data_IF_980053951019
#
_entry.id   IF_980053951019
#
_cell.length_a   1.000
_cell.length_b   1.000
_cell.length_c   1.000
_cell.angle_alpha   90.00
_cell.angle_beta   90.00
_cell.angle_gamma   90.00
#
_symmetry.space_group_name_H-M   'P 1'
#
loop_
_entity.id
_entity.type
_entity.pdbx_description
1 polymer ?
#
# COMPACT_ATOMS: atom_id res chain seq x y z
N UNK A 1 44.26 21.63 35.98
CA UNK A 1 45.03 20.19 35.64
C UNK A 1 44.05 19.12 35.23
N UNK A 2 44.47 19.47 33.55
CA UNK A 2 44.18 18.16 32.45
C UNK A 2 42.74 18.09 32.15
N UNK A 3 42.28 19.10 31.27
CA UNK A 3 41.71 18.66 29.98
C UNK A 3 42.86 17.85 29.35
N UNK A 4 42.56 16.82 27.88
CA UNK A 4 41.46 16.54 26.99
C UNK A 4 41.87 15.13 26.54
N UNK A 5 40.75 14.28 25.79
CA UNK A 5 40.96 14.49 24.39
C UNK A 5 39.23 13.46 24.17
N UNK A 6 38.95 14.16 23.06
CA UNK A 6 38.63 14.23 21.47
C UNK A 6 38.35 12.82 20.84
N UNK A 7 37.26 12.52 20.04
CA UNK A 7 37.13 12.23 18.94
C UNK A 7 35.97 12.44 18.02
N UNK A 8 35.72 13.01 17.04
CA UNK A 8 35.29 12.93 15.69
C UNK A 8 33.93 12.17 15.85
N UNK A 9 32.71 12.34 15.43
CA UNK A 9 32.06 13.46 14.13
C UNK A 9 31.40 12.38 13.27
N UNK A 10 30.20 12.69 12.47
CA UNK A 10 29.49 11.94 11.42
C UNK A 10 28.13 11.66 11.95
N UNK A 11 27.58 12.47 10.98
CA UNK A 11 26.88 13.23 10.03
C UNK A 11 25.37 12.63 9.86
N UNK A 12 24.76 13.47 9.28
CA UNK A 12 23.38 12.94 8.98
C UNK A 12 23.45 12.79 7.47
N UNK A 13 22.75 11.38 7.46
CA UNK A 13 22.73 10.99 5.81
C UNK A 13 21.09 11.35 5.80
N UNK A 14 21.20 12.17 4.60
CA UNK A 14 19.96 12.84 4.72
C UNK A 14 19.08 11.73 3.16
N UNK A 15 18.13 10.88 3.65
CA UNK A 15 17.70 9.92 3.17
C UNK A 15 17.14 10.40 1.92
N UNK A 16 17.70 10.45 0.50
CA UNK A 16 16.78 11.20 -0.41
C UNK A 16 15.94 9.96 -1.06
N UNK A 17 14.81 10.43 -1.04
CA UNK A 17 13.77 9.80 -1.76
C UNK A 17 14.09 9.42 -3.27
N UNK A 18 13.98 8.41 -3.35
CA UNK A 18 14.15 7.59 -4.75
C UNK A 18 12.50 7.74 -5.30
N UNK A 19 12.44 8.94 -5.84
CA UNK A 19 11.34 8.60 -7.34
C UNK A 19 11.65 7.59 -7.72
N UNK A 20 10.87 6.03 -7.69
CA UNK A 20 10.22 5.32 -8.82
C UNK A 20 9.63 5.67 -9.80
N UNK A 21 10.03 6.03 -10.93
CA UNK A 21 8.98 6.10 -12.17
C UNK A 21 8.79 4.66 -12.37
N UNK A 22 7.77 4.75 -12.20
CA UNK A 22 6.60 3.63 -13.06
C UNK A 22 6.63 4.04 -13.95
N UNK A 23 7.40 2.93 -14.72
CA UNK A 23 7.54 2.94 -16.08
C UNK A 23 6.27 2.13 -16.03
N UNK A 24 5.52 2.29 -16.51
CA UNK A 24 4.32 1.11 -16.88
C UNK A 24 4.54 0.12 -17.88
N UNK A 25 4.94 -0.82 -17.63
CA UNK A 25 5.51 -2.24 -18.36
C UNK A 25 3.70 -2.83 -18.60
N UNK A 26 3.59 -2.58 -20.13
CA UNK A 26 2.51 -2.83 -20.31
C UNK A 26 2.42 -4.39 -20.07
N UNK A 27 1.24 -4.72 -19.74
CA UNK A 27 1.17 -6.33 -19.28
C UNK A 27 1.18 -7.11 -20.58
N UNK A 28 2.26 -7.50 -21.20
CA UNK A 28 2.24 -8.33 -21.92
C UNK A 28 2.31 -10.06 -21.34
N UNK A 29 0.59 -9.96 -21.36
CA UNK A 29 0.04 -11.37 -20.95
C UNK A 29 0.62 -12.81 -21.62
N UNK A 30 1.74 -12.83 -20.68
CA UNK A 30 2.88 -14.02 -20.77
C UNK A 30 1.49 -15.31 -20.55
N UNK A 31 0.95 -15.69 -21.49
CA UNK A 31 -0.01 -17.11 -21.49
C UNK A 31 1.34 -18.21 -21.33
N UNK A 32 1.68 -18.04 -20.33
CA UNK A 32 2.01 -19.59 -20.43
C UNK A 32 1.36 -21.02 -20.22
N UNK A 33 1.17 -21.36 -21.46
CA UNK A 33 0.50 -22.50 -22.01
C UNK A 33 1.38 -24.13 -21.30
N UNK A 34 0.80 -24.44 -20.84
CA UNK A 34 1.77 -25.52 -20.21
C UNK A 34 1.56 -26.37 -21.30
N UNK A 35 2.74 -26.64 -22.20
CA UNK A 35 2.78 -28.02 -23.05
C UNK A 35 3.43 -29.25 -21.99
N UNK A 36 2.36 -29.57 -21.81
CA UNK A 36 3.23 -30.77 -21.38
C UNK A 36 3.84 -31.75 -22.47
N UNK A 37 5.10 -32.19 -22.60
CA UNK A 37 6.31 -33.02 -23.06
C UNK A 37 5.90 -33.61 -22.69
N UNK A 38 4.94 -34.91 -23.07
CA UNK A 38 5.02 -35.97 -22.48
C UNK A 38 5.89 -36.69 -23.41
N UNK A 39 7.28 -36.70 -23.25
CA UNK A 39 8.82 -37.65 -23.94
C UNK A 39 8.51 -38.88 -23.32
N UNK A 40 7.52 -39.59 -23.48
CA UNK A 40 7.35 -41.17 -23.20
C UNK A 40 8.35 -42.01 -23.74
N UNK A 41 9.41 -42.93 -23.25
CA UNK A 41 10.42 -43.38 -23.31
C UNK A 41 10.49 -44.70 -24.26
N UNK A 42 11.22 -44.76 -25.39
CA UNK A 42 11.36 -45.67 -26.14
C UNK A 42 11.90 -46.84 -25.22
N UNK A 43 10.99 -47.64 -24.76
CA UNK A 43 12.18 -49.21 -24.54
C UNK A 43 12.28 -50.10 -26.23
N UNK A 44 12.98 -50.15 -25.80
CA UNK A 44 13.56 -51.28 -26.93
C UNK A 44 13.78 -52.78 -26.50
N UNK A 45 12.92 -53.67 -27.47
CA UNK A 45 13.35 -54.75 -27.31
C UNK A 45 12.64 -55.98 -27.06
N UNK A 46 12.02 -56.84 -27.63
CA UNK A 46 11.07 -58.24 -27.51
C UNK A 46 10.65 -58.70 -28.63
N UNK A 47 11.41 -59.95 -29.22
CA UNK A 47 10.82 -60.61 -30.44
C UNK A 47 9.88 -61.29 -30.18
N UNK A 48 8.50 -61.68 -31.12
CA UNK A 48 8.28 -62.77 -31.60
C UNK A 48 7.33 -62.12 -32.69
N UNK A 49 7.81 -62.83 -34.10
CA UNK A 49 7.21 -63.82 -34.69
C UNK A 49 5.88 -64.35 -35.25
N UNK A 50 5.39 -64.09 -35.82
CA UNK A 50 4.80 -64.70 -36.82
C UNK A 50 4.19 -63.60 -38.16
N UNK A 51 5.09 -64.68 -39.15
CA UNK A 51 5.01 -64.21 -40.76
C UNK A 51 3.60 -64.63 -40.70
N UNK A 52 2.97 -63.92 -41.23
CA UNK A 52 1.78 -63.87 -42.11
C UNK A 52 1.54 -62.38 -43.01
N UNK A 53 1.53 -63.00 -44.08
CA UNK A 53 0.59 -62.02 -45.45
C UNK A 53 0.46 -60.55 -45.48
N UNK A 54 1.03 -59.60 -45.79
CA UNK A 54 0.39 -58.78 -46.86
C UNK A 54 1.75 -57.90 -48.19
N UNK A 55 1.16 -58.24 -49.31
CA UNK A 55 2.14 -57.73 -50.33
C UNK A 55 0.99 -55.77 -50.35
N UNK A 56 1.77 -55.48 -49.55
CA UNK A 56 1.17 -53.95 -50.55
C UNK A 56 0.57 -53.10 -49.12
N UNK A 57 1.25 -52.80 -47.62
CA UNK A 57 0.73 -51.34 -47.15
C UNK A 57 1.49 -50.27 -47.27
N UNK A 58 1.95 -50.18 -48.41
CA UNK A 58 2.91 -49.17 -48.82
C UNK A 58 2.26 -47.78 -48.73
N UNK A 59 0.49 -47.83 -48.47
CA UNK A 59 0.11 -46.73 -48.36
C UNK A 59 0.18 -46.50 -46.78
N UNK A 60 -0.21 -47.18 -45.90
CA UNK A 60 0.36 -47.12 -44.51
C UNK A 60 1.84 -46.34 -44.22
N UNK A 61 2.41 -46.98 -44.79
CA UNK A 61 4.05 -46.33 -44.76
C UNK A 61 4.10 -44.97 -45.20
N UNK A 62 3.55 -45.02 -46.40
CA UNK A 62 3.55 -44.00 -46.77
C UNK A 62 2.69 -42.75 -46.14
N UNK A 63 1.30 -42.90 -44.84
CA UNK A 63 0.73 -42.32 -44.55
C UNK A 63 2.08 -41.81 -43.32
N UNK A 64 2.97 -43.18 -42.61
CA UNK A 64 3.37 -42.77 -41.60
C UNK A 64 4.53 -41.46 -41.96
N UNK A 65 5.47 -41.45 -43.69
CA UNK A 65 5.98 -41.01 -43.60
C UNK A 65 5.30 -39.15 -43.92
N UNK A 66 4.13 -38.88 -44.45
CA UNK A 66 3.91 -37.89 -44.15
C UNK A 66 3.18 -37.61 -42.90
N UNK A 67 3.12 -38.24 -42.16
CA UNK A 67 2.81 -38.12 -40.64
C UNK A 67 3.95 -37.50 -39.82
N UNK A 68 5.17 -37.81 -40.30
CA UNK A 68 6.94 -37.51 -40.33
C UNK A 68 6.39 -36.60 -40.12
N UNK A 69 6.65 -36.21 -42.10
CA UNK A 69 7.26 -35.27 -42.47
C UNK A 69 5.94 -33.77 -42.12
N UNK A 70 5.02 -33.87 -41.92
CA UNK A 70 3.59 -33.21 -41.22
C UNK A 70 4.55 -32.84 -40.00
N UNK A 71 5.02 -33.50 -39.24
CA UNK A 71 5.48 -33.17 -37.80
C UNK A 71 6.85 -32.29 -38.07
N UNK A 72 7.73 -32.91 -38.74
CA UNK A 72 8.89 -32.32 -39.13
C UNK A 72 8.55 -30.36 -39.76
N UNK A 73 8.08 -30.74 -40.69
CA UNK A 73 7.25 -29.15 -40.86
C UNK A 73 6.68 -28.70 -40.01
N UNK A 74 6.02 -28.60 -39.31
CA UNK A 74 5.52 -28.18 -38.14
C UNK A 74 6.41 -27.70 -37.12
N UNK A 75 7.21 -28.64 -36.69
CA UNK A 75 8.52 -28.28 -35.93
C UNK A 75 9.30 -27.04 -36.25
N UNK A 76 9.92 -27.21 -37.80
CA UNK A 76 10.92 -26.53 -38.51
C UNK A 76 9.84 -24.89 -38.59
N UNK A 77 8.79 -25.22 -38.51
CA UNK A 77 7.94 -23.44 -38.63
C UNK A 77 7.51 -22.93 -37.17
N UNK A 78 7.84 -23.31 -36.27
CA UNK A 78 8.05 -23.43 -35.06
C UNK A 78 9.20 -22.80 -34.68
N UNK A 79 10.03 -23.91 -34.87
CA UNK A 79 11.78 -23.16 -34.77
C UNK A 79 12.07 -21.71 -35.29
N UNK A 80 11.44 -21.69 -36.95
CA UNK A 80 11.45 -20.11 -37.31
C UNK A 80 10.96 -19.07 -36.94
N UNK A 81 9.73 -19.48 -36.58
CA UNK A 81 9.14 -18.38 -35.25
C UNK A 81 9.15 -18.19 -34.34
N UNK A 82 10.01 -18.90 -33.51
CA UNK A 82 11.39 -18.93 -32.48
C UNK A 82 12.20 -18.15 -32.53
N UNK A 83 13.30 -18.20 -33.56
CA UNK A 83 14.24 -17.54 -33.97
C UNK A 83 13.83 -16.21 -34.45
N UNK A 84 12.61 -16.08 -35.33
CA UNK A 84 12.00 -14.33 -35.59
C UNK A 84 12.11 -13.36 -34.59
N UNK A 85 11.41 -14.21 -33.48
CA UNK A 85 11.22 -13.64 -32.20
C UNK A 85 12.39 -13.03 -31.46
N UNK A 86 13.11 -14.34 -31.36
CA UNK A 86 14.61 -13.75 -30.64
C UNK A 86 15.50 -13.12 -31.46
N UNK A 87 15.42 -12.92 -32.95
CA UNK A 87 15.91 -11.91 -33.70
C UNK A 87 15.51 -10.35 -33.69
N UNK A 88 14.37 -10.04 -33.14
CA UNK A 88 13.57 -9.26 -33.22
C UNK A 88 14.05 -8.81 -31.71
N UNK A 89 14.02 -9.38 -30.32
CA UNK A 89 14.17 -9.27 -29.42
C UNK A 89 15.58 -8.22 -29.62
N UNK A 90 16.55 -9.20 -30.22
CA UNK A 90 17.95 -9.06 -30.14
C UNK A 90 18.06 -7.38 -30.86
N UNK A 91 17.20 -7.29 -31.61
CA UNK A 91 17.42 -6.19 -32.67
C UNK A 91 16.77 -5.43 -31.48
N UNK A 92 15.50 -5.17 -31.00
CA UNK A 92 14.69 -4.03 -29.98
C UNK A 92 16.15 -4.41 -28.37
N UNK A 93 16.92 -4.78 -28.25
CA UNK A 93 18.01 -4.76 -26.94
C UNK A 93 19.00 -3.98 -27.71
N UNK A 94 19.90 -4.36 -29.16
CA UNK A 94 20.80 -3.26 -29.57
C UNK A 94 20.04 -2.11 -29.49
N UNK A 95 18.80 -1.56 -29.77
CA UNK A 95 18.25 -0.53 -30.02
C UNK A 95 18.36 0.29 -28.45
N UNK A 96 17.98 -0.06 -27.89
CA UNK A 96 17.96 0.24 -25.99
C UNK A 96 19.12 0.26 -25.90
N UNK A 97 20.60 -0.43 -26.11
CA UNK A 97 21.75 -0.30 -25.89
C UNK A 97 22.22 0.93 -26.31
N UNK A 98 21.93 1.44 -27.23
CA UNK A 98 22.66 2.56 -28.45
C UNK A 98 21.86 3.64 -27.52
N UNK A 99 20.58 3.68 -27.02
CA UNK A 99 19.69 4.83 -25.92
C UNK A 99 20.19 4.89 -25.16
N UNK A 100 20.34 4.23 -24.44
CA UNK A 100 21.15 3.81 -23.50
C UNK A 100 22.63 4.88 -23.40
N UNK A 101 23.54 4.15 -24.00
CA UNK A 101 24.68 4.94 -24.25
C UNK A 101 24.40 5.79 -24.75
N UNK A 102 23.77 6.63 -25.44
CA UNK A 102 23.45 8.45 -25.95
C UNK A 102 23.06 9.20 -24.61
N UNK A 103 21.68 8.35 -23.72
CA UNK A 103 21.61 8.81 -22.87
C UNK A 103 22.56 8.94 -21.55
N UNK A 104 23.50 8.47 -21.35
CA UNK A 104 24.42 8.42 -20.42
C UNK A 104 25.80 9.50 -20.95
N UNK A 105 25.69 9.57 -22.03
CA UNK A 105 26.66 11.00 -22.50
C UNK A 105 26.07 12.09 -22.52
N UNK A 106 24.49 12.04 -23.01
CA UNK A 106 23.96 13.41 -22.13
C UNK A 106 23.48 13.77 -20.89
N UNK A 107 23.28 13.01 -20.59
CA UNK A 107 23.82 12.72 -18.81
C UNK A 107 24.97 13.51 -18.64
N UNK A 108 26.16 12.58 -18.87
CA UNK A 108 27.19 12.75 -17.73
C UNK A 108 27.57 14.30 -18.76
N UNK A 109 27.01 15.91 -19.76
CA UNK A 109 27.56 16.39 -20.23
C UNK A 109 26.55 17.05 -19.50
N UNK A 110 25.72 16.39 -19.61
CA UNK A 110 24.24 17.85 -18.31
C UNK A 110 24.77 17.95 -17.00
N UNK A 111 25.46 16.65 -16.40
CA UNK A 111 25.95 17.06 -15.20
C UNK A 111 26.80 17.61 -14.98
N UNK A 112 28.31 17.61 -16.12
CA UNK A 112 29.28 18.58 -15.74
C UNK A 112 28.98 19.99 -16.09
N UNK A 113 28.13 20.21 -17.08
CA UNK A 113 27.78 21.42 -17.28
C UNK A 113 26.70 22.16 -15.56
N UNK A 114 26.23 21.36 -15.58
CA UNK A 114 25.56 21.75 -13.99
C UNK A 114 26.47 21.99 -12.89
N UNK A 115 27.45 21.18 -12.96
CA UNK A 115 28.58 21.70 -11.81
C UNK A 115 29.04 22.12 -12.09
N UNK A 116 29.41 22.92 -13.48
CA UNK A 116 30.38 24.22 -13.74
C UNK A 116 29.36 25.38 -13.43
N UNK A 117 28.08 25.15 -13.60
CA UNK A 117 27.05 26.53 -13.69
C UNK A 117 26.76 26.19 -12.33
N UNK A 118 27.10 25.71 -11.15
CA UNK A 118 27.16 25.86 -9.91
C UNK A 118 27.88 26.16 -9.17
N UNK A 119 28.91 26.08 -9.79
CA UNK A 119 30.72 26.61 -8.91
C UNK A 119 30.21 28.39 -9.38
N UNK A 120 30.25 28.42 -11.02
CA UNK A 120 30.25 29.65 -11.02
C UNK A 120 29.05 30.32 -10.15
N UNK A 121 28.07 29.96 -9.85
CA UNK A 121 26.96 30.81 -9.26
C UNK A 121 26.92 30.78 -7.94
N UNK A 122 28.44 29.86 -7.13
CA UNK A 122 28.40 29.99 -5.63
C UNK A 122 29.84 31.02 -5.27
N UNK A 123 30.52 31.53 -6.33
CA UNK A 123 32.00 32.19 -6.81
C UNK A 123 30.92 33.90 -7.14
N UNK A 124 29.70 33.68 -8.19
CA UNK A 124 29.14 34.70 -8.28
C UNK A 124 28.62 35.82 -6.58
N UNK A 125 27.63 34.36 -6.22
CA UNK A 125 27.26 34.30 -4.68
C UNK A 125 28.05 35.33 -3.67
N UNK A 126 29.22 34.63 -3.45
CA UNK A 126 30.27 34.39 -2.48
C UNK A 126 30.74 36.24 -3.39
N UNK A 127 31.26 36.54 -4.07
CA UNK A 127 31.81 37.89 -4.76
C UNK A 127 30.68 39.39 -4.48
N UNK A 128 29.57 38.76 -4.84
CA UNK A 128 28.63 40.06 -4.74
C UNK A 128 27.92 39.81 -3.31
N UNK A 129 28.10 38.84 -2.22
CA UNK A 129 27.72 38.81 -1.08
C UNK A 129 28.53 39.93 -0.22
N UNK A 130 30.12 39.66 -0.50
CA UNK A 130 31.25 40.74 0.32
C UNK A 130 30.99 41.86 -0.33
N UNK A 131 30.91 42.13 -1.49
CA UNK A 131 30.79 43.58 -2.21
C UNK A 131 29.64 44.42 -1.55
N UNK A 132 28.39 43.77 -1.40
CA UNK A 132 27.13 44.20 -0.93
C UNK A 132 27.11 44.91 0.51
N UNK A 133 27.84 43.77 1.20
CA UNK A 133 28.42 43.51 2.70
C UNK A 133 29.11 45.03 3.01
N UNK A 134 30.06 45.15 1.85
CA UNK A 134 31.10 46.22 2.14
C UNK A 134 30.33 47.64 2.35
N UNK A 135 28.98 47.52 1.22
CA UNK A 135 28.37 48.98 0.61
C UNK A 135 27.36 49.27 1.86
N UNK A 136 26.83 47.93 2.31
CA UNK A 136 25.93 47.76 3.26
C UNK A 136 26.10 48.27 4.77
N UNK A 137 27.07 48.10 4.99
CA UNK A 137 28.55 48.27 6.39
C UNK A 137 27.72 47.49 7.68
N UNK A 138 27.37 48.21 8.76
CA UNK A 138 26.17 47.88 9.79
C UNK A 138 25.09 47.23 9.33
N UNK A 139 24.48 47.84 8.69
CA UNK A 139 22.58 47.69 8.28
C UNK A 139 22.83 45.74 7.99
N UNK A 140 23.84 45.64 7.10
CA UNK A 140 24.06 44.32 6.74
C UNK A 140 23.83 43.08 7.40
N UNK A 141 23.95 43.20 8.99
CA UNK A 141 23.49 42.48 10.35
C UNK A 141 22.12 42.79 10.32
N UNK A 142 21.56 43.93 10.07
CA UNK A 142 19.93 44.05 10.80
C UNK A 142 19.66 43.15 9.32
N UNK A 143 19.53 43.40 8.09
CA UNK A 143 18.66 42.39 6.96
C UNK A 143 19.21 41.06 7.20
N UNK A 144 20.40 40.50 7.55
CA UNK A 144 20.71 39.23 7.68
C UNK A 144 19.53 38.82 8.81
N UNK A 145 19.56 39.30 9.80
CA UNK A 145 18.95 39.01 11.04
C UNK A 145 17.12 39.02 10.53
N UNK A 146 16.17 40.21 10.03
CA UNK A 146 15.45 39.78 8.98
C UNK A 146 15.04 38.69 8.39
N UNK A 147 15.87 38.80 7.36
CA UNK A 147 15.91 37.23 6.38
C UNK A 147 15.91 36.20 7.10
N UNK A 148 16.90 35.80 8.32
CA UNK A 148 16.94 35.24 9.30
C UNK A 148 15.49 34.28 10.30
N UNK A 149 14.94 35.81 10.49
CA UNK A 149 14.05 35.60 11.15
C UNK A 149 12.87 35.01 10.22
N UNK A 150 12.35 35.68 9.46
CA UNK A 150 11.46 35.09 8.03
C UNK A 150 11.56 33.73 8.07
N UNK A 151 12.62 32.81 7.74
CA UNK A 151 13.10 31.50 7.44
C UNK A 151 13.07 30.83 8.85
N UNK A 152 12.85 31.20 10.08
CA UNK A 152 12.44 30.63 11.07
C UNK A 152 11.21 30.67 11.18
N UNK A 153 10.47 31.48 11.00
CA UNK A 153 9.31 31.98 11.12
C UNK A 153 8.61 30.51 10.25
N UNK A 154 9.08 30.38 9.04
CA UNK A 154 8.47 29.71 7.75
C UNK A 154 8.77 28.19 8.64
N UNK A 155 10.21 27.79 9.06
CA UNK A 155 10.32 26.30 9.22
C UNK A 155 9.08 26.30 10.63
N UNK A 156 9.08 26.95 11.48
CA UNK A 156 7.89 26.97 12.51
C UNK A 156 6.84 26.46 12.30
N UNK A 157 6.07 27.40 11.39
CA UNK A 157 5.03 26.87 10.38
C UNK A 157 4.78 25.97 10.18
N UNK A 158 5.91 25.31 9.53
CA UNK A 158 6.31 23.58 8.52
C UNK A 158 6.04 22.72 9.84
N UNK A 159 6.47 23.36 11.06
CA UNK A 159 6.63 22.14 11.84
C UNK A 159 5.28 22.23 12.95
N UNK A 160 4.56 23.51 12.72
CA UNK A 160 3.31 23.39 12.96
C UNK A 160 2.10 22.30 12.28
N UNK A 161 2.39 22.66 11.16
CA UNK A 161 1.46 21.64 10.26
C UNK A 161 1.78 20.21 10.05
N UNK A 162 2.73 19.78 10.33
CA UNK A 162 3.53 18.30 10.61
C UNK A 162 2.42 17.95 11.81
N UNK A 163 3.05 18.54 12.95
CA UNK A 163 2.59 18.34 14.16
C UNK A 163 0.83 18.30 14.29
N UNK A 164 -0.06 19.19 13.58
CA UNK A 164 -1.26 19.29 13.80
C UNK A 164 -1.94 17.77 12.51
N UNK A 165 -0.31 17.64 11.64
CA UNK A 165 -1.00 16.85 10.68
C UNK A 165 -1.29 15.37 11.60
N UNK A 166 0.15 15.01 11.95
CA UNK A 166 -0.03 13.99 13.64
C UNK A 166 -1.46 13.51 13.96
N UNK A 167 -1.50 15.02 14.54
CA UNK A 167 -2.79 14.69 15.62
C UNK A 167 -3.77 14.45 15.17
N UNK A 168 -4.08 15.35 13.93
CA UNK A 168 -5.16 14.48 13.16
C UNK A 168 -5.59 13.36 12.78
N UNK A 169 -4.46 12.15 11.75
CA UNK A 169 -3.96 11.07 11.68
C UNK A 169 -4.60 10.18 13.22
N UNK A 170 -3.44 10.33 14.55
CA UNK A 170 -3.92 10.08 15.43
C UNK A 170 -5.69 9.66 15.80
N UNK A 171 -6.14 11.21 15.37
CA UNK A 171 -7.60 11.40 15.83
C UNK A 171 -8.51 10.37 15.26
N UNK A 172 -8.12 10.44 13.77
CA UNK A 172 -8.84 9.80 13.16
C UNK A 172 -8.61 7.99 13.19
N UNK A 173 -7.55 7.50 13.66
CA UNK A 173 -7.25 5.82 14.29
C UNK A 173 -8.74 5.98 15.24
N UNK A 174 -8.05 6.88 16.43
CA UNK A 174 -9.09 6.73 17.55
C UNK A 174 -10.18 6.61 17.31
N UNK A 175 -10.59 7.50 16.33
CA UNK A 175 -12.48 7.32 15.95
C UNK A 175 -12.83 5.92 15.54
N UNK A 176 -11.74 5.64 14.47
CA UNK A 176 -12.13 4.03 13.58
C UNK A 176 -12.07 3.45 14.41
N UNK A 177 -10.96 2.68 15.70
CA UNK A 177 -10.96 2.19 16.63
C UNK A 177 -12.35 2.08 17.98
N UNK A 178 -12.79 3.17 17.91
CA UNK A 178 -14.12 3.57 18.80
C UNK A 178 -15.28 3.01 18.03
N UNK A 179 -15.54 3.51 16.80
CA UNK A 179 -16.40 3.13 15.96
C UNK A 179 -16.83 1.40 15.84
N UNK A 180 -15.59 1.06 15.64
CA UNK A 180 -15.76 -0.41 15.42
C UNK A 180 -16.13 -1.05 17.03
N UNK A 181 -15.82 -0.55 17.84
CA UNK A 181 -16.34 -1.03 19.11
C UNK A 181 -17.50 -0.52 19.65
N UNK A 182 -18.00 0.39 19.00
CA UNK A 182 -19.28 0.97 19.41
C UNK A 182 -20.19 -0.46 18.77
N UNK A 183 -19.69 -0.66 17.64
CA UNK A 183 -20.74 -1.69 16.84
C UNK A 183 -20.79 -2.47 17.27
N UNK A 184 -19.37 -3.41 17.90
CA UNK A 184 -19.15 -4.35 18.23
C UNK A 184 -19.93 -4.75 19.71
N UNK A 185 -20.44 -3.56 20.61
CA UNK A 185 -21.06 -3.67 22.09
C UNK A 185 -22.76 -3.56 21.54
N UNK A 186 -22.96 -3.02 20.52
CA UNK A 186 -24.19 -2.88 19.94
C UNK A 186 -24.97 -3.72 19.28
N UNK A 187 -24.14 -4.87 18.87
CA UNK A 187 -24.06 -6.39 17.91
C UNK A 187 -24.41 -6.86 19.40
N UNK A 188 -23.75 -6.85 20.10
CA UNK A 188 -23.76 -7.84 21.52
C UNK A 188 -25.46 -7.57 22.29
N UNK A 189 -25.59 -6.50 22.08
CA UNK A 189 -27.23 -5.59 23.00
C UNK A 189 -28.23 -6.33 22.66
N UNK A 190 -28.10 -6.40 20.87
CA UNK A 190 -28.66 -6.81 20.05
C UNK A 190 -29.09 -8.63 19.99
N UNK A 191 -27.75 -8.99 20.41
CA UNK A 191 -28.27 -10.43 20.27
C UNK A 191 -28.85 -11.04 21.32
N UNK A 192 -28.29 -9.92 22.90
CA UNK A 192 -29.30 -10.13 24.17
C UNK A 192 -30.85 -9.89 24.28
N UNK A 193 -31.25 -9.17 23.17
CA UNK A 193 -32.31 -8.64 22.60
C UNK A 193 -33.25 -9.81 22.06
N UNK A 194 -32.62 -10.68 21.21
CA UNK A 194 -32.97 -11.59 20.18
C UNK A 194 -32.79 -12.88 20.89
N UNK A 195 -32.26 -12.97 22.07
CA UNK A 195 -31.81 -13.98 22.76
C UNK A 195 -33.11 -15.49 23.07
N UNK A 196 -33.97 -15.08 23.40
CA UNK A 196 -35.87 -15.64 23.30
C UNK A 196 -35.83 -15.98 21.88
N UNK A 197 -36.19 -15.52 20.97
CA UNK A 197 -35.95 -16.12 19.40
C UNK A 197 -35.32 -16.56 19.59
N UNK A 198 -33.76 -16.77 19.34
CA UNK A 198 -33.18 -17.70 19.32
C UNK A 198 -33.55 -19.52 20.02
N UNK A 199 -33.72 -18.95 21.22
CA UNK A 199 -34.16 -20.21 21.94
C UNK A 199 -35.45 -21.14 21.27
N UNK A 200 -36.49 -20.13 21.09
CA UNK A 200 -37.56 -20.39 20.48
C UNK A 200 -37.48 -21.54 18.74
N UNK A 201 -36.25 -20.63 18.48
CA UNK A 201 -35.61 -21.42 17.39
C UNK A 201 -35.09 -22.86 17.34
N UNK A 202 -34.02 -22.34 18.21
CA UNK A 202 -33.58 -23.85 19.12
C UNK A 202 -34.59 -24.67 19.14
N UNK A 203 -35.85 -24.57 19.85
CA UNK A 203 -36.62 -25.43 20.28
C UNK A 203 -37.27 -26.26 19.18
N UNK A 204 -37.35 -25.51 18.23
CA UNK A 204 -38.61 -25.74 16.98
C UNK A 204 -37.46 -26.95 16.30
N UNK A 205 -36.44 -26.77 16.10
CA UNK A 205 -35.15 -27.57 15.52
C UNK A 205 -34.93 -28.57 16.11
N UNK A 206 -35.01 -28.63 17.42
CA UNK A 206 -34.76 -30.01 18.43
C UNK A 206 -36.44 -30.68 18.09
N UNK A 207 -36.82 -30.16 18.68
CA UNK A 207 -38.65 -30.49 18.29
C UNK A 207 -38.89 -31.53 16.33
N UNK A 208 -38.58 -30.93 15.51
CA UNK A 208 -38.56 -31.36 14.12
C UNK A 208 -37.61 -32.44 14.28
N UNK A 209 -36.61 -32.39 14.55
CA UNK A 209 -35.66 -33.74 14.75
C UNK A 209 -35.89 -34.59 15.27
N UNK A 210 -36.65 -34.37 16.78
CA UNK A 210 -37.53 -35.94 17.42
C UNK A 210 -38.41 -36.01 16.70
N UNK A 211 -39.31 -35.03 16.11
CA UNK A 211 -40.33 -35.73 15.49
C UNK A 211 -39.74 -36.90 14.58
N UNK A 212 -39.02 -36.39 13.49
CA UNK A 212 -38.35 -37.03 12.40
C UNK A 212 -37.83 -38.64 12.99
N UNK A 213 -37.17 -38.71 14.27
CA UNK A 213 -36.76 -39.93 14.77
C UNK A 213 -37.50 -40.59 14.88
N UNK A 214 -38.94 -39.96 15.97
CA UNK A 214 -40.06 -40.99 16.38
C UNK A 214 -41.13 -41.79 15.06
N UNK A 215 -40.98 -40.39 14.28
CA UNK A 215 -41.51 -41.25 12.76
C UNK A 215 -40.73 -42.35 12.46
N UNK A 216 -39.98 -42.16 11.94
CA UNK A 216 -38.65 -43.46 11.55
C UNK A 216 -38.89 -44.76 12.64
N UNK A 217 -38.98 -44.70 13.61
CA UNK A 217 -39.09 -45.38 14.94
C UNK A 217 -40.36 -46.30 14.05
N UNK A 218 -41.61 -45.69 14.23
CA UNK A 218 -42.64 -45.51 13.97
C UNK A 218 -43.24 -46.71 13.19
N UNK A 219 -42.42 -46.10 12.02
CA UNK A 219 -42.53 -46.80 10.19
C UNK A 219 -41.70 -47.85 9.94
N UNK A 220 -40.38 -48.76 11.87
CA UNK A 220 -40.21 -49.66 11.38
C UNK A 220 -38.76 -49.39 10.97
N UNK A 221 -38.52 -48.31 10.09
CA UNK A 221 -37.12 -48.17 10.05
C UNK A 221 -35.96 -47.56 11.01
N UNK A 222 -35.59 -48.61 11.98
CA UNK A 222 -34.73 -48.55 13.03
C UNK A 222 -33.61 -48.18 12.45
N UNK A 223 -32.97 -48.87 11.60
CA UNK A 223 -31.72 -48.04 11.72
C UNK A 223 -31.49 -46.56 10.77
N UNK A 224 -32.86 -46.38 10.32
CA UNK A 224 -32.58 -44.74 9.92
C UNK A 224 -33.18 -44.26 11.74
N UNK A 225 -33.49 -44.35 12.44
CA UNK A 225 -33.49 -43.60 13.61
C UNK A 225 -32.47 -43.47 14.52
N UNK A 226 -31.82 -45.02 14.81
CA UNK A 226 -30.50 -44.76 15.13
C UNK A 226 -29.67 -44.05 14.39
N UNK A 227 -29.04 -43.99 12.95
CA UNK A 227 -28.41 -43.26 12.16
C UNK A 227 -28.48 -41.54 12.46
N UNK A 228 -30.17 -41.31 12.29
CA UNK A 228 -30.45 -39.93 12.98
C UNK A 228 -30.15 -39.47 14.53
N UNK A 229 -30.03 -40.55 15.18
CA UNK A 229 -29.59 -39.77 16.52
C UNK A 229 -27.96 -39.97 17.00
N UNK A 230 -27.60 -40.84 15.64
CA UNK A 230 -25.70 -40.85 16.58
C UNK A 230 -25.33 -40.26 15.37
N UNK A 231 -26.00 -40.57 13.93
CA UNK A 231 -24.90 -39.49 13.18
C UNK A 231 -25.10 -38.63 12.34
N UNK A 232 -25.51 -37.61 13.50
CA UNK A 232 -25.91 -36.01 13.67
C UNK A 232 -25.13 -35.53 14.85
N UNK A 233 -24.39 -34.04 14.59
CA UNK A 233 -23.88 -34.02 15.70
C UNK A 233 -24.51 -32.87 16.25
N UNK A 234 -25.62 -33.64 17.50
CA UNK A 234 -26.25 -33.04 18.46
C UNK A 234 -25.78 -31.72 19.38
N UNK A 235 -24.43 -32.14 19.47
CA UNK A 235 -23.36 -31.00 20.38
C UNK A 235 -23.58 -29.80 19.55
N UNK A 236 -23.27 -29.92 18.35
CA UNK A 236 -22.73 -28.86 17.36
C UNK A 236 -23.48 -28.12 17.28
N UNK A 237 -25.36 -28.48 18.09
CA UNK A 237 -26.36 -27.33 17.53
C UNK A 237 -26.93 -26.59 19.19
N UNK A 238 -26.74 -27.61 20.17
CA UNK A 238 -26.91 -27.20 21.77
C UNK A 238 -25.43 -26.30 21.76
N UNK A 239 -24.49 -26.38 21.28
CA UNK A 239 -23.13 -25.19 21.50
C UNK A 239 -22.98 -24.15 20.83
N UNK A 240 -24.10 -24.02 19.94
CA UNK A 240 -24.01 -22.65 19.05
C UNK A 240 -24.57 -21.23 20.03
N UNK A 241 -23.70 -20.23 19.48
CA UNK A 241 -24.28 -18.50 20.17
C UNK A 241 -25.01 -18.44 19.90
N UNK A 242 -25.92 -17.60 20.30
CA UNK A 242 -25.65 -17.00 21.51
C UNK A 242 -25.64 -17.86 22.70
N UNK A 243 -24.78 -17.73 23.80
CA UNK A 243 -24.55 -18.61 25.00
C UNK A 243 -26.06 -18.37 25.75
N UNK A 244 -26.51 -19.74 26.43
CA UNK A 244 -27.75 -19.24 27.01
C UNK A 244 -27.35 -18.68 28.59
N UNK A 245 -27.94 -17.48 28.26
CA UNK A 245 -28.15 -16.78 30.19
C UNK A 245 -29.21 -16.98 30.77
N UNK A 246 -29.27 -17.63 32.26
CA UNK A 246 -30.52 -17.93 32.76
C UNK A 246 -31.27 -16.90 33.17
N UNK A 247 -32.90 -17.14 33.41
CA UNK A 247 -33.61 -15.60 33.18
C UNK A 247 -33.49 -14.57 34.20
N UNK A 248 -32.65 -14.93 35.68
CA UNK A 248 -32.45 -14.49 36.34
C UNK A 248 -31.28 -13.33 36.44
N UNK A 249 -30.48 -14.10 35.23
CA UNK A 249 -29.12 -12.75 35.23
C UNK A 249 -29.08 -12.24 33.60
N UNK A 250 -30.54 -12.44 32.85
CA UNK A 250 -30.70 -12.22 32.04
C UNK A 250 -30.72 -10.09 31.74
N UNK A 251 -31.70 -10.01 33.33
CA UNK A 251 -31.76 -8.26 32.81
C UNK A 251 -30.78 -7.71 33.19
N UNK A 252 -29.96 -8.50 34.45
CA UNK A 252 -28.67 -7.32 34.72
C UNK A 252 -27.66 -7.55 32.92
N UNK A 253 -27.71 -8.51 32.25
CA UNK A 253 -26.78 -8.78 31.23
C UNK A 253 -27.27 -7.57 30.20
N UNK A 254 -28.44 -7.87 30.55
CA UNK A 254 -29.07 -6.61 29.40
C UNK A 254 -28.53 -5.29 29.79
N UNK A 255 -28.68 -4.68 30.90
CA UNK A 255 -28.07 -3.41 31.58
C UNK A 255 -26.67 -3.28 31.19
N UNK A 256 -25.91 -3.91 31.83
CA UNK A 256 -24.97 -3.70 31.61
C UNK A 256 -24.35 -3.80 29.99
N UNK A 257 -24.16 -4.59 29.18
CA UNK A 257 -24.31 -4.02 27.82
C UNK A 257 -24.97 -3.00 26.91
N UNK A 258 -26.39 -2.92 27.41
CA UNK A 258 -26.87 -0.90 26.95
C UNK A 258 -25.98 0.01 27.37
N UNK A 259 -25.45 -0.32 28.68
CA UNK A 259 -24.70 0.92 29.74
C UNK A 259 -23.39 0.81 28.99
N UNK A 260 -22.56 -0.40 28.71
CA UNK A 260 -21.20 -0.14 27.72
C UNK A 260 -21.48 0.30 26.09
N UNK A 261 -22.18 -0.08 25.92
CA UNK A 261 -22.96 0.59 24.32
C UNK A 261 -22.67 1.87 24.57
N UNK A 262 -24.01 2.37 25.25
CA UNK A 262 -23.96 3.94 25.95
C UNK A 262 -22.93 4.74 25.48
N UNK A 263 -21.88 4.16 26.49
CA UNK A 263 -21.04 4.48 26.75
C UNK A 263 -19.75 4.52 26.13
N UNK A 264 -19.95 3.51 24.62
CA UNK A 264 -18.89 3.20 23.62
C UNK A 264 -19.08 4.31 22.45
N UNK A 265 -20.55 4.71 22.36
CA UNK A 265 -21.00 5.85 21.26
C UNK A 265 -20.85 7.05 21.77
N UNK A 266 -21.25 7.43 23.38
CA UNK A 266 -20.48 9.06 23.56
C UNK A 266 -19.02 9.02 23.32
N UNK A 267 -18.47 8.05 23.91
CA UNK A 267 -16.77 8.16 23.43
C UNK A 267 -16.40 8.08 22.28
N UNK A 268 -17.23 7.46 21.13
CA UNK A 268 -17.69 7.58 19.59
C UNK A 268 -17.46 8.88 19.40
N UNK A 269 -19.11 9.72 19.50
CA UNK A 269 -18.91 10.96 19.20
C UNK A 269 -18.03 11.69 20.10
N UNK A 270 -17.56 11.72 21.03
CA UNK A 270 -16.07 12.90 21.38
C UNK A 270 -14.75 12.40 20.62
N UNK A 271 -14.40 11.31 20.25
CA UNK A 271 -13.37 11.45 18.94
C UNK A 271 -13.83 11.81 17.64
N UNK A 272 -14.80 11.76 17.30
CA UNK A 272 -15.60 12.79 16.16
C UNK A 272 -15.03 14.05 16.37
N UNK A 273 -15.77 14.48 17.34
CA UNK A 273 -15.21 16.14 17.60
C UNK A 273 -14.01 16.24 17.74
N UNK A 274 -12.91 15.19 18.16
CA UNK A 274 -11.68 15.97 18.67
C UNK A 274 -11.11 15.65 16.72
N UNK A 275 -11.46 14.59 16.18
CA UNK A 275 -10.89 14.75 14.39
C UNK A 275 -11.21 16.37 13.69
N UNK A 276 -12.72 16.71 14.17
CA UNK A 276 -13.35 18.19 13.54
C UNK A 276 -12.82 18.67 14.05
N UNK A 277 -12.24 19.46 15.13
CA UNK A 277 -11.57 19.95 15.72
C UNK A 277 -9.90 19.95 15.37
N UNK A 278 -9.41 18.86 15.27
CA UNK A 278 -7.66 18.91 14.74
C UNK A 278 -7.39 19.21 13.16
N UNK A 279 -8.81 18.85 12.44
CA UNK A 279 -8.76 19.00 11.05
C UNK A 279 -8.80 20.63 10.59
N UNK A 280 -9.71 21.36 11.93
CA UNK A 280 -9.98 22.74 11.56
C UNK A 280 -8.69 23.63 12.38
N UNK A 281 -7.86 22.83 13.01
CA UNK A 281 -6.72 23.45 13.50
C UNK A 281 -5.21 22.72 12.72
N UNK A 282 -5.40 22.20 11.59
CA UNK A 282 -5.01 21.74 10.59
C UNK A 282 -4.97 22.60 9.08
N UNK A 283 -5.97 22.96 9.01
CA UNK A 283 -6.41 24.03 8.10
C UNK A 283 -5.88 25.41 7.87
N UNK A 284 -6.22 25.79 9.45
CA UNK A 284 -5.60 27.39 9.65
C UNK A 284 -4.41 27.28 10.10
N UNK A 285 -3.58 26.19 10.75
CA UNK A 285 -1.98 26.08 10.21
C UNK A 285 -1.17 25.88 8.81
N UNK A 286 -2.18 25.17 7.59
CA UNK A 286 -1.70 25.32 6.75
C UNK A 286 -1.99 27.08 6.15
N UNK A 287 -2.93 27.27 6.10
CA UNK A 287 -3.47 28.48 6.03
C UNK A 287 -2.39 29.89 6.10
N UNK A 288 -1.57 29.84 7.59
CA UNK A 288 -0.83 30.51 7.39
C UNK A 288 0.57 30.05 6.70
N UNK A 289 0.82 29.21 6.81
CA UNK A 289 2.08 28.74 6.33
C UNK A 289 1.72 29.13 4.63
N UNK A 290 0.64 29.16 4.34
CA UNK A 290 0.13 29.70 2.32
C UNK A 290 0.38 31.25 2.54
N UNK A 291 -0.33 31.53 3.88
CA UNK A 291 -0.23 33.30 3.14
C UNK A 291 1.18 33.70 3.72
N UNK A 292 1.97 32.82 4.60
CA UNK A 292 3.66 33.28 4.95
C UNK A 292 4.26 32.95 3.34
N UNK A 293 4.00 31.82 2.88
CA UNK A 293 4.71 31.67 1.63
C UNK A 293 4.21 32.76 0.69
N UNK A 294 3.07 32.99 0.30
CA UNK A 294 3.07 33.88 -0.69
C UNK A 294 2.86 35.20 -0.38
N UNK A 295 3.16 35.90 0.71
CA UNK A 295 3.27 37.15 1.48
C UNK A 295 4.62 37.49 2.28
N UNK A 296 5.32 36.23 2.64
CA UNK A 296 6.48 36.72 3.61
C UNK A 296 7.85 37.24 2.97
N UNK A 297 8.15 36.70 1.80
CA UNK A 297 9.24 37.99 0.88
C UNK A 297 8.67 38.84 0.90
N UNK A 298 7.53 39.68 0.28
CA UNK A 298 6.68 41.02 -0.38
C UNK A 298 6.81 41.65 1.28
N UNK A 299 6.85 41.44 2.30
CA UNK A 299 6.83 41.63 3.05
C UNK A 299 8.27 42.20 3.89
N UNK A 300 9.06 41.84 3.90
CA UNK A 300 10.04 41.51 3.56
C UNK A 300 11.50 42.57 2.50
N UNK A 301 10.71 42.44 1.39
CA UNK A 301 11.25 43.93 0.75
C UNK A 301 10.79 45.39 1.18
N UNK A 302 9.18 45.34 1.54
CA UNK A 302 8.67 46.20 2.38
C UNK A 302 9.37 47.11 3.31
N UNK A 303 9.96 45.87 3.81
CA UNK A 303 10.88 46.59 5.14
C UNK A 303 12.11 46.79 5.11
N UNK A 304 12.69 45.84 4.35
CA UNK A 304 14.02 46.30 3.52
C UNK A 304 14.44 48.13 3.35
N UNK A 305 13.36 48.27 2.28
CA UNK A 305 12.90 49.52 1.38
C UNK A 305 12.82 50.77 2.32
N UNK A 306 11.72 50.40 3.62
CA UNK A 306 11.65 51.27 4.40
C UNK A 306 13.49 51.79 5.07
N UNK A 307 13.71 50.52 5.84
CA UNK A 307 15.39 50.42 6.59
C UNK A 307 16.24 51.43 5.09
N UNK A 308 16.06 51.64 3.99
CA UNK A 308 17.12 52.29 3.11
C UNK A 308 16.44 53.81 3.15
N UNK A 309 15.36 53.91 3.57
CA UNK A 309 14.79 55.34 3.38
C UNK A 309 15.16 56.51 4.67
N UNK A 310 15.23 55.46 5.67
CA UNK A 310 14.94 55.67 6.95
C UNK A 310 16.53 56.59 7.27
N UNK A 311 17.85 55.69 6.70
CA UNK A 311 19.35 56.11 6.95
C UNK A 311 19.17 57.08 5.86
N UNK A 312 18.81 57.70 4.68
CA UNK A 312 18.79 58.70 3.79
C UNK A 312 18.99 59.99 4.32
N UNK A 313 18.11 60.26 5.73
CA UNK A 313 17.48 61.08 6.39
C UNK A 313 18.73 61.31 7.60
N UNK A 314 19.63 60.88 8.00
CA UNK A 314 20.53 60.78 9.20
C UNK A 314 21.08 62.54 8.34
N UNK A 315 21.18 63.35 8.81
CA UNK A 315 22.07 64.66 8.09
C UNK A 315 23.62 64.23 8.67
N UNK A 316 24.66 64.06 7.62
CA UNK A 316 25.86 63.95 7.82
C UNK A 316 26.42 65.33 8.93
N UNK A 317 26.63 64.69 9.82
CA UNK A 317 27.63 65.92 10.72
C UNK A 317 28.56 65.62 10.77
#
# INVERSE_FOLDING_TARGET
MTEPTESAGGGAAQAASEHVVEVEILDLDAGTENIDNDNDTLEAGGAADTAEEDAGDIDGAIKKLEAEAGRARQAKEAAENTLADKENRLAALRTVQRELDANKQAYGAAYDKLKRDEKAYRDFLTSEKGSLEKLLGPVADEVRKKAAALGDERKSLEREVDSRTTAATEAEAARDASKVKAKELSDRSGELKKLAATITARLALLKTRRDEITKASQAGQYALAYWLLTGRDYAAVLDREPKLIAPTGLAQALIDALDAQAKAEQRQADDERTVVRHRAELTDARKRLDDHLANGEARLRADLEQMATMEGDKPHA
#
